data_IF_317449685554
#
_entry.id   IF_317449685554
#
_cell.length_a   1.000
_cell.length_b   1.000
_cell.length_c   1.000
_cell.angle_alpha   90.00
_cell.angle_beta   90.00
_cell.angle_gamma   90.00
#
_symmetry.space_group_name_H-M   'P 1'
#
loop_
_entity.id
_entity.type
_entity.pdbx_description
1 polymer ?
#
# COMPACT_ATOMS: atom_id res chain seq x y z
N UNK A 1 -2.29 -8.20 6.01
CA UNK A 1 -2.42 -7.51 6.79
C UNK A 1 -2.35 -8.91 8.27
N UNK A 2 -1.41 -8.91 8.47
CA UNK A 2 -1.58 -10.24 9.42
C UNK A 2 -2.72 -9.37 11.17
N UNK A 3 -4.15 -9.78 10.79
CA UNK A 3 -4.98 -8.79 11.73
C UNK A 3 -5.61 -10.46 12.80
N UNK A 4 -5.42 -10.25 14.58
CA UNK A 4 -5.81 -11.53 15.58
C UNK A 4 -4.77 -12.60 15.24
N UNK A 5 -3.50 -12.74 14.58
CA UNK A 5 -2.54 -13.39 14.61
C UNK A 5 -2.71 -14.49 13.63
N UNK A 6 -4.01 -14.00 12.50
CA UNK A 6 -4.28 -14.99 11.48
C UNK A 6 -3.93 -13.93 9.83
N UNK A 7 -3.74 -14.43 8.86
CA UNK A 7 -3.41 -14.10 7.76
C UNK A 7 -4.67 -14.23 6.50
N UNK A 8 -5.38 -13.55 6.80
CA UNK A 8 -7.03 -13.32 5.95
C UNK A 8 -6.45 -13.42 4.67
N UNK A 9 -7.03 -14.19 3.79
CA UNK A 9 -7.12 -14.11 2.17
C UNK A 9 -8.07 -14.18 1.71
N UNK A 10 -9.05 -12.77 0.99
CA UNK A 10 -9.57 -12.67 0.02
C UNK A 10 -9.45 -13.23 -1.78
N UNK A 11 -9.96 -14.39 -1.66
CA UNK A 11 -10.17 -14.30 -3.15
C UNK A 11 -11.33 -13.83 -3.69
N UNK A 12 -11.34 -12.79 -4.80
CA UNK A 12 -12.47 -12.52 -5.47
C UNK A 12 -12.82 -13.77 -6.54
N UNK A 13 -14.18 -13.71 -7.04
CA UNK A 13 -14.87 -14.67 -7.81
C UNK A 13 -14.89 -14.39 -9.40
N UNK A 14 -15.12 -12.72 -9.52
CA UNK A 14 -14.78 -12.70 -10.27
C UNK A 14 -13.30 -11.26 -10.11
N UNK A 15 -12.94 -10.69 -11.86
CA UNK A 15 -12.27 -9.47 -12.03
C UNK A 15 -12.57 -8.40 -11.03
N UNK A 16 -11.71 -7.40 -10.40
CA UNK A 16 -12.62 -6.40 -9.61
C UNK A 16 -12.61 -5.30 -10.39
N UNK A 17 -12.06 -4.88 -11.78
CA UNK A 17 -12.41 -4.11 -12.60
C UNK A 17 -13.31 -4.23 -13.31
N UNK A 18 -13.54 -5.41 -13.72
CA UNK A 18 -15.45 -5.62 -14.43
C UNK A 18 -16.19 -5.46 -13.56
N UNK A 19 -16.19 -5.96 -12.21
CA UNK A 19 -16.82 -5.53 -10.55
C UNK A 19 -17.25 -4.03 -10.66
N UNK A 20 -16.23 -3.14 -11.18
CA UNK A 20 -16.21 -1.76 -10.93
C UNK A 20 -17.11 -0.73 -11.49
N UNK A 21 -16.63 -1.45 -13.18
CA UNK A 21 -17.47 -0.98 -14.11
C UNK A 21 -18.45 -1.17 -14.46
N UNK A 22 -19.19 -1.85 -13.79
CA UNK A 22 -20.91 -2.32 -13.89
C UNK A 22 -21.38 -2.20 -12.70
N UNK A 23 -20.84 -2.00 -11.59
CA UNK A 23 -21.96 -1.67 -10.33
C UNK A 23 -21.56 -0.23 -10.12
N UNK A 24 -23.37 -0.06 -9.68
CA UNK A 24 -24.17 1.52 -10.04
C UNK A 24 -23.96 1.90 -8.10
N UNK A 25 -23.40 0.82 -7.44
CA UNK A 25 -23.42 1.04 -5.86
C UNK A 25 -22.27 1.16 -5.14
N UNK A 26 -22.08 2.51 -4.80
CA UNK A 26 -20.88 2.72 -4.20
C UNK A 26 -19.94 2.21 -3.26
N UNK A 27 -21.10 1.09 -2.20
CA UNK A 27 -20.23 0.66 -1.20
C UNK A 27 -20.81 -1.03 -1.29
N UNK A 28 -21.12 -1.04 -3.20
CA UNK A 28 -20.92 -3.21 -3.36
C UNK A 28 -19.71 -3.21 -2.96
N UNK A 29 -20.01 -4.60 -2.61
CA UNK A 29 -18.85 -5.72 -1.91
C UNK A 29 -18.79 -6.78 -3.23
N UNK A 30 -17.53 -6.77 -4.24
CA UNK A 30 -17.41 -8.50 -4.47
C UNK A 30 -17.63 -9.80 -3.69
N UNK A 31 -17.79 -10.15 -4.77
CA UNK A 31 -18.06 -11.88 -3.50
C UNK A 31 -16.66 -12.65 -4.05
N UNK A 32 -16.19 -12.66 -2.36
CA UNK A 32 -14.87 -13.30 -2.83
C UNK A 32 -15.07 -14.50 -1.50
N UNK A 33 -13.90 -15.94 -1.41
CA UNK A 33 -13.83 -16.81 -0.59
C UNK A 33 -12.99 -16.54 0.57
N UNK A 34 -12.95 -16.65 1.57
CA UNK A 34 -11.92 -16.53 2.99
C UNK A 34 -11.51 -17.68 2.65
N UNK A 35 -10.06 -17.20 2.36
CA UNK A 35 -8.89 -18.10 3.48
C UNK A 35 -8.11 -17.72 4.31
N UNK A 36 -7.88 -18.52 5.71
CA UNK A 36 -7.42 -18.36 6.99
C UNK A 36 -6.08 -19.50 6.85
N UNK A 37 -5.05 -18.60 6.71
CA UNK A 37 -3.60 -18.79 6.78
C UNK A 37 -2.89 -18.60 8.04
N UNK A 38 -2.64 -19.44 9.37
CA UNK A 38 -2.17 -19.64 10.46
C UNK A 38 -0.64 -19.24 10.05
N UNK A 39 -0.31 -18.62 11.35
CA UNK A 39 0.83 -17.54 11.18
C UNK A 39 1.20 -18.66 12.29
N UNK A 40 2.70 -18.82 12.11
CA UNK A 40 3.78 -19.93 12.93
C UNK A 40 4.89 -19.05 13.90
N UNK A 41 5.09 -18.71 15.28
CA UNK A 41 5.97 -17.54 16.05
C UNK A 41 5.31 -16.48 16.60
N UNK A 42 5.94 -15.34 17.39
CA UNK A 42 5.96 -14.86 18.05
C UNK A 42 5.49 -13.16 16.42
N UNK A 43 4.68 -12.67 16.67
CA UNK A 43 4.78 -11.45 15.22
C UNK A 43 4.32 -9.93 16.60
N UNK A 44 5.39 -9.58 17.03
CA UNK A 44 4.35 -8.56 17.85
C UNK A 44 4.78 -7.16 17.02
N UNK A 45 4.22 -7.07 15.56
CA UNK A 45 4.34 -6.08 14.71
C UNK A 45 4.66 -4.69 15.10
N UNK A 46 4.24 -3.60 15.27
CA UNK A 46 4.17 -2.54 14.90
C UNK A 46 4.83 -2.50 16.71
N UNK A 47 4.21 -2.96 17.79
CA UNK A 47 4.58 -2.99 19.26
C UNK A 47 6.17 -3.55 19.48
N UNK A 48 6.95 -4.94 18.56
CA UNK A 48 8.30 -5.27 18.91
C UNK A 48 9.24 -4.17 18.31
N UNK A 49 8.87 -3.24 16.75
CA UNK A 49 9.69 -2.61 16.60
C UNK A 49 9.57 -1.00 17.02
N UNK A 50 8.83 -0.76 17.69
CA UNK A 50 8.82 0.26 19.02
C UNK A 50 9.51 -0.02 20.57
N UNK A 51 9.35 -1.25 20.82
CA UNK A 51 10.30 -1.69 21.44
C UNK A 51 11.67 -1.95 21.40
N UNK A 52 12.14 -1.96 20.32
CA UNK A 52 13.52 -2.50 19.82
C UNK A 52 13.93 -1.00 19.60
N UNK A 53 13.08 -0.07 18.99
CA UNK A 53 13.51 1.11 18.43
C UNK A 53 14.19 1.71 20.65
N UNK A 54 13.55 1.75 21.07
CA UNK A 54 13.28 1.80 22.89
C UNK A 54 14.67 1.61 23.56
N UNK A 55 14.90 0.39 22.87
CA UNK A 55 16.46 -0.54 23.55
C UNK A 55 17.45 -0.13 23.17
N UNK A 56 17.48 0.18 21.69
CA UNK A 56 18.57 0.77 20.93
C UNK A 56 19.26 2.25 21.49
N UNK A 57 18.56 3.26 21.76
CA UNK A 57 18.18 3.99 22.17
C UNK A 57 18.95 3.75 23.70
N UNK A 58 18.11 3.12 24.46
CA UNK A 58 18.60 2.97 25.81
C UNK A 58 19.86 1.77 25.60
N UNK A 59 20.95 1.04 24.54
CA UNK A 59 21.75 0.27 24.78
C UNK A 59 21.30 -0.78 25.32
N UNK A 60 20.33 -1.19 25.36
CA UNK A 60 20.12 -2.67 25.49
C UNK A 60 20.09 -3.64 24.75
N UNK A 61 19.73 -3.31 23.61
CA UNK A 61 19.59 -4.42 22.57
C UNK A 61 20.51 -3.91 21.37
N UNK A 62 20.92 -4.25 19.95
CA UNK A 62 20.57 -3.59 18.59
C UNK A 62 20.09 -3.55 18.25
N UNK A 63 19.94 -1.99 17.55
CA UNK A 63 18.96 -1.81 16.21
C UNK A 63 18.51 -2.55 15.44
N UNK A 64 17.42 -3.29 15.30
CA UNK A 64 17.21 -4.25 14.61
C UNK A 64 16.62 -3.76 13.07
N UNK A 65 16.14 -2.29 12.78
CA UNK A 65 15.65 -1.39 11.51
C UNK A 65 16.02 -0.56 11.67
N UNK A 66 17.21 -0.14 10.75
CA UNK A 66 17.82 1.06 10.39
C UNK A 66 16.93 2.04 9.34
N UNK A 67 16.58 3.14 9.91
CA UNK A 67 15.89 4.26 8.99
C UNK A 67 16.98 4.35 7.86
N UNK A 68 17.82 4.53 7.74
CA UNK A 68 18.68 4.33 6.18
C UNK A 68 18.48 3.27 5.63
N UNK A 69 17.70 2.60 5.54
CA UNK A 69 17.43 1.15 4.75
C UNK A 69 15.77 1.36 4.20
N UNK A 70 15.08 2.65 4.68
CA UNK A 70 14.38 3.27 4.34
C UNK A 70 14.56 4.41 2.85
N UNK A 71 15.74 4.18 2.39
CA UNK A 71 15.97 4.81 1.35
C UNK A 71 15.95 3.97 0.37
N UNK A 72 16.18 2.57 0.70
CA UNK A 72 15.85 1.70 -0.37
C UNK A 72 14.34 1.30 -0.71
N UNK A 73 13.61 1.59 0.16
CA UNK A 73 12.26 1.61 -0.04
C UNK A 73 11.98 2.67 -1.25
N UNK A 74 12.02 3.93 -0.89
CA UNK A 74 11.88 4.81 -2.00
C UNK A 74 12.48 4.51 -3.31
N UNK A 75 13.59 4.14 -2.80
CA UNK A 75 14.37 4.02 -4.69
C UNK A 75 13.89 3.08 -5.52
N UNK A 76 13.01 1.71 -4.40
CA UNK A 76 12.18 0.86 -5.25
C UNK A 76 10.50 1.26 -5.85
N UNK A 77 10.21 1.97 -5.11
CA UNK A 77 9.06 3.33 -4.99
C UNK A 77 9.30 3.82 -6.72
N UNK A 78 10.19 4.53 -7.06
CA UNK A 78 10.75 5.49 -7.79
C UNK A 78 10.94 4.59 -9.38
N UNK A 79 11.35 3.40 -8.96
CA UNK A 79 11.37 2.30 -9.62
C UNK A 79 10.05 1.91 -10.48
N UNK A 80 9.29 1.77 -9.74
CA UNK A 80 8.06 1.20 -10.26
C UNK A 80 7.06 2.06 -10.80
N UNK A 81 7.55 3.52 -10.54
CA UNK A 81 6.92 4.30 -11.05
C UNK A 81 7.44 4.70 -12.31
N UNK A 82 8.82 4.76 -12.39
CA UNK A 82 9.34 4.66 -13.57
C UNK A 82 9.14 3.95 -14.60
N UNK A 83 8.83 2.44 -14.39
CA UNK A 83 8.78 1.46 -15.47
C UNK A 83 7.28 1.64 -15.19
N UNK A 84 6.21 1.99 -15.01
CA UNK A 84 4.91 2.25 -15.53
C UNK A 84 4.86 3.21 -16.40
N UNK A 85 6.12 4.15 -16.01
CA UNK A 85 5.96 5.39 -17.05
C UNK A 85 6.32 5.59 -18.44
N UNK A 86 7.57 4.17 -18.40
CA UNK A 86 8.55 4.24 -19.71
C UNK A 86 7.99 2.99 -20.37
N UNK A 87 6.72 1.78 -19.69
CA UNK A 87 6.44 0.67 -19.85
C UNK A 87 7.25 -0.53 -20.34
N UNK A 88 8.79 -0.64 -19.84
CA UNK A 88 9.72 -1.43 -19.66
C UNK A 88 10.36 -1.57 -18.28
N UNK A 89 11.04 -2.60 -17.84
CA UNK A 89 11.48 -3.22 -17.08
C UNK A 89 12.43 -1.72 -16.73
N UNK A 90 13.06 -1.82 -14.99
CA UNK A 90 13.92 -0.75 -14.90
C UNK A 90 14.92 -1.67 -13.86
N UNK A 91 16.25 -1.43 -14.12
CA UNK A 91 17.24 -2.01 -13.16
C UNK A 91 17.49 -0.90 -12.10
N UNK A 92 17.57 -1.60 -11.21
CA UNK A 92 18.49 -1.00 -9.78
C UNK A 92 20.05 -0.81 -9.42
N UNK A 93 20.49 0.49 -9.00
CA UNK A 93 20.04 1.34 -8.43
C UNK A 93 19.21 2.61 -9.40
N UNK A 94 17.86 3.42 -8.98
CA UNK A 94 17.42 3.79 -10.19
C UNK A 94 18.84 4.74 -10.58
N UNK A 95 18.27 5.33 -11.54
CA UNK A 95 19.08 6.85 -11.96
C UNK A 95 18.31 8.05 -11.94
N UNK A 96 18.45 8.54 -10.96
CA UNK A 96 17.88 9.74 -9.97
C UNK A 96 17.60 11.03 -11.06
N UNK A 97 18.40 11.17 -11.80
CA UNK A 97 18.15 12.17 -12.66
C UNK A 97 17.17 12.10 -14.06
N UNK A 98 17.03 10.42 -14.01
CA UNK A 98 15.82 10.06 -15.19
C UNK A 98 14.60 10.20 -14.42
N UNK A 99 14.83 9.75 -13.24
CA UNK A 99 13.31 9.44 -12.29
C UNK A 99 12.86 11.09 -12.37
N UNK A 100 14.07 12.24 -12.05
CA UNK A 100 13.53 13.34 -11.75
C UNK A 100 13.00 14.26 -12.77
N UNK A 101 13.54 13.74 -13.82
CA UNK A 101 13.23 14.53 -15.02
C UNK A 101 11.61 14.17 -15.57
N UNK A 102 11.38 12.82 -15.44
CA UNK A 102 10.36 11.91 -15.84
C UNK A 102 9.36 12.50 -14.73
N UNK A 103 9.51 12.91 -13.61
CA UNK A 103 8.55 13.63 -12.10
C UNK A 103 8.26 14.85 -12.69
N UNK A 104 9.14 15.89 -13.22
CA UNK A 104 8.67 17.38 -13.39
C UNK A 104 8.14 17.34 -14.84
N UNK A 105 8.16 16.56 -15.68
CA UNK A 105 6.92 16.20 -16.74
C UNK A 105 5.55 16.16 -16.65
N UNK A 106 5.41 15.42 -15.75
CA UNK A 106 4.25 15.17 -14.74
C UNK A 106 3.74 16.22 -14.08
N UNK A 107 4.47 16.63 -13.42
CA UNK A 107 3.89 17.88 -12.50
C UNK A 107 3.49 18.82 -13.09
N UNK A 108 4.43 19.25 -14.24
CA UNK A 108 3.85 20.11 -15.01
C UNK A 108 2.71 20.01 -16.32
N UNK A 109 2.55 18.74 -16.47
CA UNK A 109 1.10 18.33 -17.32
C UNK A 109 0.52 17.97 -16.00
N UNK A 110 0.24 17.85 -14.90
CA UNK A 110 -0.86 17.37 -13.70
C UNK A 110 -2.18 18.54 -14.06
N UNK A 111 -3.36 17.91 -14.02
CA UNK A 111 -4.36 19.35 -13.56
C UNK A 111 -5.16 18.72 -12.73
N UNK A 112 -5.70 19.52 -12.05
CA UNK A 112 -6.62 19.42 -11.05
C UNK A 112 -7.60 18.58 -11.60
N UNK A 113 -8.00 17.86 -10.87
CA UNK A 113 -9.69 16.58 -11.38
C UNK A 113 -10.69 17.82 -11.20
N UNK A 114 -11.08 17.82 -12.31
CA UNK A 114 -12.51 18.26 -12.36
C UNK A 114 -13.78 17.74 -12.08
N UNK A 115 -13.99 17.12 -11.14
CA UNK A 115 -15.30 16.32 -10.71
C UNK A 115 -16.20 17.01 -10.04
N UNK A 116 -17.29 16.52 -10.40
CA UNK A 116 -19.41 16.97 -9.85
C UNK A 116 -19.01 16.58 -8.75
N UNK A 117 -18.97 16.75 -7.29
CA UNK A 117 -19.10 16.25 -5.82
C UNK A 117 -20.31 15.29 -5.76
N UNK A 118 -19.95 13.80 -6.00
CA UNK A 118 -20.94 13.13 -5.99
C UNK A 118 -21.02 13.20 -4.50
N UNK A 119 -22.54 13.49 -3.70
CA UNK A 119 -22.77 13.15 -2.38
C UNK A 119 -23.25 11.37 -2.49
N UNK A 120 -22.19 10.58 -2.00
CA UNK A 120 -22.62 9.08 -1.94
C UNK A 120 -23.54 9.32 -0.48
N UNK A 121 -24.53 8.35 -0.46
CA UNK A 121 -25.58 8.70 0.58
C UNK A 121 -25.08 7.62 1.66
N UNK A 122 -24.50 7.71 2.56
CA UNK A 122 -23.64 7.04 3.91
C UNK A 122 -24.33 6.44 4.92
N UNK A 123 -26.00 6.69 4.76
CA UNK A 123 -26.88 6.15 5.84
C UNK A 123 -26.98 4.39 6.14
N UNK A 124 -26.02 3.95 5.36
CA UNK A 124 -25.67 2.47 5.36
C UNK A 124 -24.48 2.05 5.33
N UNK A 125 -23.25 3.18 5.51
CA UNK A 125 -21.89 2.93 6.39
C UNK A 125 -21.77 3.31 7.46
N UNK A 126 -22.81 3.57 8.98
CA UNK A 126 -22.15 3.67 9.92
C UNK A 126 -23.65 3.11 10.67
N UNK A 127 -22.63 1.66 11.41
CA UNK A 127 -23.44 1.16 12.83
C UNK A 127 -25.04 0.67 12.55
N UNK A 128 -25.04 -0.77 12.28
CA UNK A 128 -25.83 -1.81 12.79
C UNK A 128 -25.22 -2.21 14.09
N UNK A 129 -25.13 -1.52 15.13
CA UNK A 129 -24.99 -2.47 16.21
C UNK A 129 -26.52 -3.35 16.62
#
# INVERSE_FOLDING_TARGET
>A
MCEKDELTIFRLKRDLQEFLEHEKQGFSEPESETEIVKQSGENPQHVGIINNFANAILQLEPLYVDGRDGLKCVELMDSMLLSAWEDKTVELPVNDDLYYKELKKRIASSKDKAGESILIDNTMSFGRT
#
